data_IF_468476637281
#
_entry.id   IF_468476637281
#
_cell.length_a   1.000
_cell.length_b   1.000
_cell.length_c   1.000
_cell.angle_alpha   90.00
_cell.angle_beta   90.00
_cell.angle_gamma   90.00
#
_symmetry.space_group_name_H-M   'P 1'
#
loop_
_entity.id
_entity.type
_entity.pdbx_description
1 polymer ?
#
# COMPACT_ATOMS: atom_id res chain seq x y z
N UNK A 1 -1.41 -4.30 19.78
CA UNK A 1 -2.53 -3.79 19.63
C UNK A 1 -2.92 -4.58 18.35
N UNK A 2 -4.40 -5.06 17.96
CA UNK A 2 -5.13 -5.28 16.75
C UNK A 2 -4.69 -4.53 15.59
N UNK A 3 -4.26 -4.88 14.35
CA UNK A 3 -4.24 -4.22 13.24
C UNK A 3 -4.51 -5.01 12.44
N UNK A 4 -6.00 -3.92 11.32
CA UNK A 4 -5.82 -4.68 10.50
C UNK A 4 -5.82 -4.30 8.65
N UNK A 5 -5.76 -5.40 8.38
CA UNK A 5 -5.19 -4.85 6.87
C UNK A 5 -6.33 -6.03 5.96
N UNK A 6 -6.17 -4.90 4.61
CA UNK A 6 -7.17 -5.62 3.56
C UNK A 6 -6.27 -5.09 2.32
N UNK A 7 -5.47 -5.94 1.30
CA UNK A 7 -5.56 -6.01 0.01
C UNK A 7 -6.01 -6.91 -0.69
N UNK A 8 -6.37 -6.08 -1.65
CA UNK A 8 -6.76 -6.10 -3.11
C UNK A 8 -6.62 -6.21 -4.41
N UNK A 9 -6.63 -7.40 -5.34
CA UNK A 9 -6.39 -7.36 -6.41
C UNK A 9 -7.21 -7.14 -7.19
N UNK A 10 -7.54 -6.46 -7.96
CA UNK A 10 -8.34 -5.93 -8.93
C UNK A 10 -8.19 -6.26 -10.36
N UNK A 11 -9.08 -7.38 -11.18
CA UNK A 11 -8.04 -8.00 -12.15
C UNK A 11 -9.03 -7.37 -13.37
N UNK A 12 -8.65 -7.28 -14.34
CA UNK A 12 -9.73 -7.13 -15.76
C UNK A 12 -11.07 -5.91 -15.63
N UNK A 13 -10.18 -4.57 -14.92
CA UNK A 13 -10.47 -3.52 -14.74
C UNK A 13 -11.21 -2.86 -15.66
N UNK A 14 -12.18 -2.17 -16.01
CA UNK A 14 -12.68 -1.31 -16.98
C UNK A 14 -11.74 -0.31 -17.65
N UNK A 15 -12.16 0.29 -18.64
CA UNK A 15 -11.33 0.94 -19.24
C UNK A 15 -11.88 2.61 -18.91
N UNK A 16 -10.74 3.57 -18.95
CA UNK A 16 -11.11 5.05 -18.98
C UNK A 16 -10.82 5.13 -17.20
N UNK A 17 -9.80 4.59 -16.51
CA UNK A 17 -9.31 4.71 -15.17
C UNK A 17 -8.92 5.29 -14.73
N UNK A 18 -8.50 6.78 -15.49
CA UNK A 18 -7.58 7.67 -15.63
C UNK A 18 -8.17 8.99 -14.94
N UNK A 19 -9.97 9.24 -14.95
CA UNK A 19 -10.32 10.29 -14.46
C UNK A 19 -9.56 10.55 -13.17
N UNK A 20 -8.95 11.53 -12.96
CA UNK A 20 -8.55 11.94 -11.62
C UNK A 20 -9.64 12.81 -10.75
N UNK A 21 -10.30 13.24 -11.03
CA UNK A 21 -11.74 13.57 -10.06
C UNK A 21 -12.60 12.27 -9.49
N UNK A 22 -12.77 11.84 -10.68
CA UNK A 22 -13.47 10.04 -10.15
C UNK A 22 -12.68 9.41 -8.93
N UNK A 23 -11.44 9.08 -9.33
CA UNK A 23 -10.55 8.30 -8.25
C UNK A 23 -10.37 9.49 -7.15
N UNK A 24 -10.44 10.65 -6.92
CA UNK A 24 -10.28 11.28 -5.40
C UNK A 24 -11.90 11.03 -5.16
N UNK A 25 -13.11 11.27 -5.87
CA UNK A 25 -14.31 11.49 -4.95
C UNK A 25 -14.81 9.90 -4.70
N UNK A 26 -13.87 8.66 -5.32
CA UNK A 26 -14.20 7.45 -4.67
C UNK A 26 -13.16 6.75 -3.61
N UNK A 27 -12.24 7.43 -3.44
CA UNK A 27 -11.04 7.71 -2.14
C UNK A 27 -11.37 8.69 -1.13
N UNK A 28 -12.15 9.84 -1.35
CA UNK A 28 -12.56 10.24 -0.20
C UNK A 28 -13.32 9.74 0.24
N UNK A 29 -14.43 9.12 -0.33
CA UNK A 29 -16.13 8.37 -0.27
C UNK A 29 -16.08 7.16 0.25
N UNK A 30 -14.55 6.36 0.32
CA UNK A 30 -13.97 4.96 1.47
C UNK A 30 -13.70 6.00 2.49
N UNK A 31 -13.36 6.72 2.74
CA UNK A 31 -12.75 7.40 4.00
C UNK A 31 -13.78 7.87 5.04
N UNK A 32 -14.72 8.48 4.26
CA UNK A 32 -15.50 9.55 4.94
C UNK A 32 -17.08 8.45 4.87
N UNK A 33 -17.50 7.93 4.13
CA UNK A 33 -18.59 6.89 4.20
C UNK A 33 -18.27 5.34 4.49
N UNK A 34 -17.51 5.00 3.67
CA UNK A 34 -17.36 3.46 4.36
C UNK A 34 -16.52 3.01 5.34
N UNK A 35 -15.35 4.13 5.72
CA UNK A 35 -14.52 3.74 6.87
C UNK A 35 -15.54 4.66 7.85
N UNK A 36 -15.68 6.01 7.83
CA UNK A 36 -16.14 6.79 8.32
C UNK A 36 -14.85 7.17 9.79
N UNK A 37 -14.13 7.60 8.55
CA UNK A 37 -12.89 7.42 9.67
C UNK A 37 -12.38 8.92 9.46
N UNK A 38 -11.54 10.30 10.36
CA UNK A 38 -11.29 11.28 10.15
C UNK A 38 -10.09 11.78 9.09
N UNK A 39 -10.24 12.02 8.01
CA UNK A 39 -8.84 12.05 7.35
C UNK A 39 -8.13 13.14 7.82
N UNK A 40 -6.82 12.88 7.81
CA UNK A 40 -5.90 13.35 8.10
C UNK A 40 -5.20 14.50 6.61
N UNK A 41 -5.50 14.48 5.41
CA UNK A 41 -5.60 15.35 4.34
C UNK A 41 -6.12 14.53 3.34
N UNK A 42 -6.52 15.27 2.29
CA UNK A 42 -7.29 14.79 1.08
C UNK A 42 -6.18 13.83 0.01
N UNK A 43 -7.02 13.04 -0.67
CA UNK A 43 -6.52 11.77 -1.15
C UNK A 43 -5.57 12.72 -1.96
N UNK A 44 -4.10 11.80 -2.14
CA UNK A 44 -3.15 12.96 -2.99
C UNK A 44 -2.54 11.55 -4.36
N UNK A 45 -2.69 12.02 -5.15
CA UNK A 45 -2.86 11.64 -6.49
C UNK A 45 -1.57 11.30 -7.50
N UNK A 46 -1.11 10.39 -7.76
CA UNK A 46 0.17 10.66 -8.75
C UNK A 46 0.29 9.93 -9.93
N UNK A 47 -0.24 10.55 -11.26
CA UNK A 47 -0.50 10.08 -12.51
C UNK A 47 1.04 10.25 -13.03
N UNK A 48 1.48 9.05 -13.48
CA UNK A 48 2.45 8.26 -14.28
C UNK A 48 1.85 8.16 -15.82
N UNK A 49 1.53 8.99 -16.31
CA UNK A 49 1.20 8.81 -18.25
C UNK A 49 2.64 8.63 -19.32
N UNK A 50 3.82 9.19 -18.49
CA UNK A 50 4.88 9.31 -19.99
C UNK A 50 5.88 8.05 -19.66
N UNK A 51 5.28 6.73 -18.77
CA UNK A 51 6.20 5.47 -17.99
C UNK A 51 7.35 5.49 -19.43
N UNK A 52 8.08 4.80 -18.95
CA UNK A 52 9.33 4.63 -20.39
C UNK A 52 8.14 3.07 -21.33
N UNK A 53 7.54 2.22 -20.47
CA UNK A 53 6.68 1.14 -20.92
C UNK A 53 5.25 2.44 -21.07
N UNK A 54 4.66 2.18 -22.15
CA UNK A 54 2.89 2.27 -22.09
C UNK A 54 1.92 1.11 -21.01
N UNK A 55 2.41 0.28 -20.97
CA UNK A 55 1.65 -0.43 -19.81
C UNK A 55 2.10 -0.46 -18.39
N UNK A 56 3.39 0.30 -18.26
CA UNK A 56 3.05 1.01 -17.18
C UNK A 56 2.95 2.58 -16.54
N UNK A 57 1.88 2.58 -17.35
CA UNK A 57 1.32 4.19 -17.19
C UNK A 57 -0.09 3.95 -16.05
N UNK A 58 -0.16 5.17 -15.58
CA UNK A 58 -1.05 4.61 -14.71
C UNK A 58 -1.54 5.87 -13.62
N UNK A 59 -2.31 6.04 -12.59
CA UNK A 59 -2.48 6.38 -11.08
C UNK A 59 -2.36 5.61 -9.91
N UNK A 60 -1.42 6.00 -8.97
CA UNK A 60 -0.61 5.85 -8.20
C UNK A 60 -2.13 6.98 -6.86
N UNK A 61 -2.52 6.21 -5.79
CA UNK A 61 -3.14 7.15 -5.20
C UNK A 61 -2.59 7.04 -3.37
N UNK A 62 -2.56 7.43 -2.34
CA UNK A 62 -2.41 7.59 -0.63
C UNK A 62 -3.29 8.52 -0.19
N UNK A 63 -3.95 7.71 1.03
CA UNK A 63 -4.78 9.16 1.46
C UNK A 63 -4.38 8.63 3.18
N UNK A 64 -4.30 9.36 4.06
CA UNK A 64 -4.13 8.78 5.53
C UNK A 64 -5.81 9.64 6.54
N UNK A 65 -5.52 8.86 7.32
CA UNK A 65 -6.68 9.26 8.14
C UNK A 65 -6.46 8.60 9.60
N UNK A 66 -7.28 9.28 10.11
CA UNK A 66 -6.64 8.80 12.02
C UNK A 66 -6.76 7.26 11.79
N UNK A 67 -5.93 6.48 12.78
CA UNK A 67 -5.70 5.33 12.92
C UNK A 67 -5.27 4.14 11.94
N UNK A 68 -4.80 5.07 10.61
CA UNK A 68 -4.78 4.31 9.28
C UNK A 68 -4.28 5.38 7.72
N UNK A 69 -4.23 4.01 6.69
CA UNK A 69 -4.17 4.41 5.69
C UNK A 69 -4.69 4.16 4.76
N UNK A 70 -4.47 4.00 3.16
CA UNK A 70 -5.03 3.42 2.23
C UNK A 70 -3.94 3.93 1.04
N UNK A 71 -3.90 2.71 0.25
CA UNK A 71 -3.21 3.30 -1.23
C UNK A 71 -3.87 2.18 -2.55
N UNK A 72 -3.84 3.15 -3.39
CA UNK A 72 -4.47 2.43 -4.47
C UNK A 72 -3.53 2.83 -5.91
N UNK A 73 -3.51 1.63 -6.44
CA UNK A 73 -2.41 1.81 -8.12
C UNK A 73 -3.60 1.27 -8.97
N UNK A 74 -3.48 1.86 -10.33
CA UNK A 74 -4.79 1.61 -11.15
C UNK A 74 -3.82 1.27 -12.58
N UNK A 75 -3.36 0.58 -13.49
CA UNK A 75 -2.84 0.05 -14.22
C UNK A 75 -3.50 -0.14 -15.39
N UNK A 76 -4.32 0.84 -16.18
CA UNK A 76 -5.46 0.77 -17.27
C UNK A 76 -5.25 -0.46 -18.07
N UNK A 77 -3.64 -0.16 -18.62
CA UNK A 77 -3.06 -0.94 -20.07
C UNK A 77 -2.55 -2.38 -19.79
N UNK A 78 -2.66 -2.65 -18.28
CA UNK A 78 -2.44 -3.74 -17.78
C UNK A 78 -4.31 -4.56 -17.03
N UNK A 79 -5.17 -3.61 -17.22
CA UNK A 79 -6.09 -4.04 -16.59
C UNK A 79 -6.13 -4.69 -15.52
N UNK A 80 -5.55 -3.90 -14.63
CA UNK A 80 -5.20 -4.30 -13.01
C UNK A 80 -4.97 -2.93 -12.32
N UNK A 81 -5.69 -3.30 -10.81
CA UNK A 81 -5.85 -2.11 -9.45
C UNK A 81 -5.02 -3.27 -8.76
N UNK A 82 -4.46 -2.64 -7.61
CA UNK A 82 -4.24 -2.91 -6.61
C UNK A 82 -4.72 -1.86 -5.09
N UNK A 83 -5.31 -2.05 -4.34
CA UNK A 83 -6.30 -2.21 -3.32
C UNK A 83 -5.54 -2.34 -2.16
N UNK A 84 -4.61 -1.14 -1.20
CA UNK A 84 -4.16 -1.66 0.27
C UNK A 84 -4.90 -0.47 1.24
N UNK A 85 -5.33 -1.41 2.62
CA UNK A 85 -5.49 -0.76 3.50
C UNK A 85 -5.18 -0.91 4.55
N UNK A 86 -4.55 -0.15 5.36
CA UNK A 86 -4.31 -0.92 7.05
C UNK A 86 -4.89 0.03 7.91
N UNK A 87 -5.87 -0.50 8.74
CA UNK A 87 -6.27 0.27 9.79
C UNK A 87 -6.30 -0.45 11.10
N UNK A 88 -6.11 0.87 12.36
CA UNK A 88 -6.50 0.29 13.41
C UNK A 88 -8.13 0.11 14.43
N UNK A 89 -8.74 0.40 13.47
CA UNK A 89 -9.99 -0.41 13.41
C UNK A 89 -10.60 -1.17 12.98
N UNK A 90 -11.13 -1.81 13.04
CA UNK A 90 -11.95 -3.43 12.03
C UNK A 90 -12.93 -2.58 10.87
N UNK A 91 -12.05 -3.10 9.39
CA UNK A 91 -12.62 -3.38 8.04
C UNK A 91 -13.66 -3.91 7.74
N UNK A 92 -14.78 -3.43 7.23
CA UNK A 92 -16.24 -3.97 6.82
C UNK A 92 -15.41 -3.88 5.34
N UNK A 93 -14.85 -5.53 5.10
CA UNK A 93 -14.13 -5.92 4.12
C UNK A 93 -15.25 -6.27 2.82
N UNK A 94 -16.49 -6.60 3.58
CA UNK A 94 -17.70 -6.58 2.25
C UNK A 94 -18.03 -5.91 1.52
N UNK A 95 -18.24 -4.13 2.50
CA UNK A 95 -18.27 -2.70 2.06
C UNK A 95 -17.17 -2.57 1.19
N UNK A 96 -16.07 -2.34 1.96
CA UNK A 96 -14.68 -1.72 0.85
C UNK A 96 -15.04 -2.66 -0.55
N UNK A 97 -14.67 -4.07 -0.11
CA UNK A 97 -14.91 -4.56 -1.87
C UNK A 97 -16.30 -4.37 -3.16
N UNK A 98 -17.08 -4.19 -2.28
CA UNK A 98 -18.30 -3.93 -3.27
C UNK A 98 -18.16 -2.70 -3.76
N UNK A 99 -17.40 -1.88 -3.24
CA UNK A 99 -17.28 -0.14 -3.90
C UNK A 99 -16.55 -0.43 -4.80
N UNK A 100 -15.17 -1.08 -4.37
CA UNK A 100 -14.42 -1.48 -5.01
C UNK A 100 -14.39 -1.86 -6.46
N UNK A 101 -15.12 -2.98 -6.62
CA UNK A 101 -15.76 -3.52 -7.85
C UNK A 101 -16.84 -3.03 -8.78
N UNK A 102 -17.87 -2.08 -7.85
CA UNK A 102 -18.12 -1.31 -8.72
C UNK A 102 -17.18 -0.17 -9.42
N UNK A 103 -16.73 0.46 -8.57
CA UNK A 103 -16.05 1.86 -8.89
C UNK A 103 -15.04 0.93 -10.36
N UNK A 104 -14.20 -0.01 -9.81
CA UNK A 104 -13.20 -0.40 -10.99
C UNK A 104 -14.01 -1.43 -12.07
N UNK A 105 -15.59 -1.88 -12.26
CA UNK A 105 -16.56 -2.61 -13.00
C UNK A 105 -15.41 -3.91 -13.06
N UNK A 106 -15.54 -4.71 -12.46
CA UNK A 106 -15.03 -6.08 -12.35
C UNK A 106 -15.21 -6.76 -11.14
N UNK A 107 -15.88 -7.94 -11.13
CA UNK A 107 -15.68 -9.01 -10.29
C UNK A 107 -14.46 -9.96 -9.82
N UNK A 108 -13.63 -9.57 -11.08
CA UNK A 108 -12.61 -11.16 -10.50
C UNK A 108 -11.51 -10.13 -9.60
N UNK A 109 -11.21 -10.79 -8.53
CA UNK A 109 -10.47 -10.32 -7.48
C UNK A 109 -9.27 -11.12 -6.95
N UNK A 110 -8.21 -11.21 -6.18
CA UNK A 110 -7.49 -11.35 -5.52
C UNK A 110 -7.79 -10.85 -4.24
N UNK A 111 -8.16 -11.37 -3.06
CA UNK A 111 -8.06 -11.02 -1.82
C UNK A 111 -7.31 -11.33 -0.54
N UNK A 112 -6.15 -10.85 0.18
CA UNK A 112 -4.88 -10.94 0.91
C UNK A 112 -5.97 -10.04 2.14
N UNK A 113 -5.80 -10.82 3.28
CA UNK A 113 -6.63 -10.42 4.57
C UNK A 113 -5.56 -10.62 5.95
N UNK A 114 -6.19 -10.50 6.60
CA UNK A 114 -5.45 -11.11 8.16
C UNK A 114 -5.37 -12.44 8.20
N UNK A 115 -5.97 -13.55 7.61
CA UNK A 115 -6.05 -14.93 7.43
C UNK A 115 -5.42 -15.71 6.57
N UNK A 116 -4.47 -14.79 5.61
CA UNK A 116 -3.77 -15.65 4.73
C UNK A 116 -2.50 -15.09 4.73
N UNK A 117 -1.78 -16.38 5.01
CA UNK A 117 -0.42 -16.23 5.08
C UNK A 117 0.50 -17.01 3.65
N UNK A 118 1.03 -16.52 3.14
CA UNK A 118 2.11 -16.92 2.18
C UNK A 118 1.59 -17.59 0.55
N UNK A 119 1.13 -16.55 -0.26
CA UNK A 119 0.84 -17.40 -1.69
C UNK A 119 1.97 -16.68 -2.84
N UNK A 120 3.24 -17.66 -3.11
CA UNK A 120 3.39 -17.47 -4.64
C UNK A 120 3.19 -17.57 -6.09
N UNK A 121 2.85 -17.03 -6.44
CA UNK A 121 1.61 -17.17 -7.97
C UNK A 121 3.07 -17.79 -9.61
N UNK A 122 3.37 -18.23 -9.86
CA UNK A 122 4.56 -19.09 -10.43
C UNK A 122 4.76 -18.06 -12.13
N UNK A 123 4.07 -17.33 -12.17
CA UNK A 123 3.54 -16.49 -13.77
C UNK A 123 3.27 -15.39 -13.84
N UNK A 124 3.70 -14.26 -14.93
CA UNK A 124 3.12 -13.06 -14.79
C UNK A 124 3.07 -12.39 -13.66
N UNK A 125 3.80 -12.50 -12.57
CA UNK A 125 3.84 -11.55 -11.35
C UNK A 125 4.64 -10.25 -11.01
N UNK A 126 4.35 -9.40 -10.20
CA UNK A 126 5.40 -8.37 -9.72
C UNK A 126 6.18 -8.75 -8.49
N UNK A 127 7.16 -8.42 -7.63
CA UNK A 127 7.93 -8.52 -6.87
C UNK A 127 7.01 -8.85 -5.54
N UNK A 128 7.60 -9.07 -4.38
CA UNK A 128 6.69 -9.33 -3.13
C UNK A 128 6.16 -7.95 -2.50
N UNK A 129 5.07 -8.47 -2.19
CA UNK A 129 4.48 -7.42 -0.84
C UNK A 129 4.70 -7.89 0.46
N UNK A 130 6.10 -6.94 0.90
CA UNK A 130 6.03 -7.65 2.36
C UNK A 130 5.02 -6.17 3.66
N UNK A 131 4.17 -6.62 4.33
CA UNK A 131 3.94 -6.29 5.26
C UNK A 131 4.13 -6.82 6.70
N UNK A 132 4.81 -6.14 7.31
CA UNK A 132 4.73 -6.87 8.71
C UNK A 132 4.42 -5.33 10.13
N UNK A 133 3.95 -5.94 11.22
CA UNK A 133 4.01 -5.49 12.11
C UNK A 133 4.64 -5.76 13.54
N UNK A 134 5.17 -5.02 14.33
CA UNK A 134 5.96 -4.93 15.41
C UNK A 134 6.12 -4.03 16.75
N UNK A 135 6.77 -4.02 17.59
CA UNK A 135 6.89 -3.28 18.40
C UNK A 135 8.24 -2.78 18.38
N UNK A 136 8.30 -1.81 18.71
CA UNK A 136 9.08 -1.12 18.87
C UNK A 136 10.68 -0.76 19.34
N UNK A 137 11.53 -1.15 19.06
CA UNK A 137 13.05 -1.65 20.22
C UNK A 137 13.36 -0.42 20.89
N UNK A 138 13.11 0.84 20.10
CA UNK A 138 13.21 2.25 20.84
C UNK A 138 12.16 3.14 20.30
N UNK A 139 12.17 4.53 20.54
CA UNK A 139 11.52 5.56 20.24
C UNK A 139 11.37 5.74 19.06
N UNK A 140 10.68 5.54 17.79
CA UNK A 140 11.13 6.14 16.63
C UNK A 140 10.59 7.70 16.43
N UNK A 141 11.45 8.69 15.82
CA UNK A 141 11.10 10.18 15.61
C UNK A 141 11.08 9.99 14.32
N UNK A 142 10.57 11.25 13.63
CA UNK A 142 10.85 11.45 12.13
C UNK A 142 11.99 11.21 11.37
N UNK A 143 13.02 11.27 11.52
CA UNK A 143 14.08 11.26 10.93
C UNK A 143 14.87 9.83 10.67
N UNK A 144 14.25 8.72 12.05
CA UNK A 144 14.63 7.46 11.85
C UNK A 144 13.96 7.01 11.05
N UNK A 145 12.66 7.71 11.31
CA UNK A 145 11.45 6.86 9.96
C UNK A 145 11.51 7.34 8.45
N UNK A 146 12.29 8.37 8.56
CA UNK A 146 12.63 8.87 7.34
C UNK A 146 13.86 8.17 6.87
N UNK A 147 15.31 7.99 7.08
CA UNK A 147 16.12 6.88 7.12
C UNK A 147 15.93 5.03 7.14
N UNK A 148 14.39 5.16 7.64
CA UNK A 148 14.39 3.36 7.62
C UNK A 148 13.30 3.32 6.34
N UNK A 149 12.75 4.30 6.09
CA UNK A 149 12.20 4.68 4.46
C UNK A 149 13.07 4.30 3.38
N UNK A 150 14.52 5.40 3.66
CA UNK A 150 15.44 5.39 2.21
C UNK A 150 16.42 3.89 2.44
N UNK A 151 16.38 3.53 3.56
CA UNK A 151 17.39 2.48 3.51
C UNK A 151 16.50 1.09 3.13
N UNK A 152 15.17 0.67 3.22
CA UNK A 152 14.41 0.16 2.70
C UNK A 152 14.24 -0.36 1.22
N UNK A 153 14.39 1.16 0.83
CA UNK A 153 14.40 1.57 -0.85
C UNK A 153 14.99 1.13 -1.29
N UNK A 154 16.56 1.40 -0.88
CA UNK A 154 18.12 0.94 -1.21
C UNK A 154 17.94 -0.31 -1.41
N UNK A 155 17.59 -0.82 -0.43
CA UNK A 155 17.71 -2.92 -0.23
C UNK A 155 16.96 -3.35 -1.34
N UNK A 156 15.51 -2.70 -2.07
CA UNK A 156 14.77 -3.67 -2.43
C UNK A 156 15.47 -3.39 -3.85
N UNK A 157 16.25 -2.11 -4.14
CA UNK A 157 16.88 -1.77 -5.36
C UNK A 157 15.60 -1.15 -6.70
N UNK A 158 14.55 -0.09 -5.43
CA UNK A 158 13.76 -0.12 -6.31
C UNK A 158 13.96 1.72 -7.05
N UNK A 159 13.06 2.97 -7.30
CA UNK A 159 13.69 3.64 -7.68
C UNK A 159 12.38 4.87 -7.01
N UNK A 160 12.71 5.81 -6.36
CA UNK A 160 11.52 6.48 -6.07
C UNK A 160 10.94 7.15 -7.08
N UNK A 161 9.53 7.82 -6.95
CA UNK A 161 9.06 8.64 -7.95
C UNK A 161 8.59 9.82 -6.90
N UNK A 162 8.49 9.76 -5.88
CA UNK A 162 8.66 10.95 -5.41
C UNK A 162 9.50 11.43 -3.57
N UNK A 163 10.13 12.35 -3.62
CA UNK A 163 10.48 12.36 -1.90
C UNK A 163 9.38 11.63 -1.01
N UNK A 164 10.01 11.19 -0.08
CA UNK A 164 9.45 11.02 1.07
C UNK A 164 8.29 12.14 1.51
N UNK A 165 7.14 11.54 1.79
CA UNK A 165 5.81 12.61 2.62
C UNK A 165 5.56 11.99 4.17
N UNK A 166 6.30 12.76 5.35
CA UNK A 166 5.48 12.59 6.22
C UNK A 166 4.47 13.48 6.92
N UNK A 167 3.40 12.29 7.93
CA UNK A 167 2.58 12.91 8.30
C UNK A 167 2.75 12.85 9.58
N UNK A 168 1.81 13.67 10.76
CA UNK A 168 1.92 13.44 11.97
C UNK A 168 0.50 13.61 12.30
N UNK A 169 -0.33 12.77 13.52
CA UNK A 169 -1.15 13.16 13.88
C UNK A 169 -1.16 12.36 15.56
N UNK A 170 -1.33 13.56 16.55
CA UNK A 170 -0.69 12.92 17.76
C UNK A 170 0.42 11.74 18.01
N UNK A 171 0.23 11.04 18.27
CA UNK A 171 0.88 9.67 18.48
C UNK A 171 1.38 8.81 17.71
N UNK A 172 1.12 9.33 16.70
CA UNK A 172 0.97 8.58 15.19
C UNK A 172 2.01 9.56 13.71
N UNK A 173 3.07 8.85 13.56
CA UNK A 173 3.92 8.91 12.79
C UNK A 173 3.91 8.34 11.11
N UNK A 174 3.40 9.02 10.18
CA UNK A 174 3.47 7.76 8.73
C UNK A 174 4.66 8.48 7.81
N UNK A 175 5.37 7.88 6.88
CA UNK A 175 5.92 8.45 5.70
C UNK A 175 5.50 7.41 4.52
N UNK A 176 5.40 7.54 3.66
CA UNK A 176 4.75 7.33 2.75
C UNK A 176 5.69 7.48 1.53
N UNK A 177 6.29 6.84 0.66
CA UNK A 177 7.07 7.11 -0.64
C UNK A 177 6.43 6.54 -1.73
N UNK A 178 6.61 6.61 -3.15
CA UNK A 178 5.95 6.38 -3.96
C UNK A 178 7.22 5.81 -4.64
N UNK A 179 7.08 4.54 -4.92
CA UNK A 179 8.56 4.03 -5.89
C UNK A 179 7.52 3.57 -7.34
N UNK A 180 8.58 3.25 -8.00
CA UNK A 180 8.37 2.49 -9.51
C UNK A 180 6.84 1.36 -9.24
N UNK A 181 6.05 1.93 -9.56
CA UNK A 181 4.96 0.88 -10.01
C UNK A 181 4.39 0.60 -8.25
N UNK A 182 4.59 1.08 -7.41
CA UNK A 182 4.50 0.62 -5.67
C UNK A 182 5.05 1.83 -5.07
N UNK A 183 4.93 1.23 -3.55
CA UNK A 183 5.08 1.91 -2.80
C UNK A 183 5.44 1.28 -1.28
N UNK A 184 6.13 2.73 -0.43
CA UNK A 184 7.10 1.85 0.94
C UNK A 184 5.96 3.07 1.50
N UNK A 185 4.86 2.16 2.56
CA UNK A 185 4.82 3.16 3.71
C UNK A 185 5.37 2.40 5.09
N UNK A 186 5.42 3.02 5.62
CA UNK A 186 6.30 2.97 7.37
C UNK A 186 5.26 4.08 8.19
N UNK A 187 4.42 2.98 9.28
CA UNK A 187 3.29 3.99 9.96
C UNK A 187 3.94 3.17 11.66
N UNK A 188 4.30 4.49 12.65
CA UNK A 188 4.63 4.41 13.92
C UNK A 188 3.41 4.45 14.57
N UNK A 189 2.94 3.71 15.40
CA UNK A 189 1.92 3.64 15.77
C UNK A 189 2.07 3.88 17.63
N UNK A 190 2.32 4.80 18.06
CA UNK A 190 2.73 4.73 19.65
C UNK A 190 4.11 3.81 19.33
N UNK A 191 4.30 2.85 20.48
CA UNK A 191 5.60 1.95 20.29
C UNK A 191 5.75 0.70 19.37
N UNK A 192 4.48 0.89 18.41
CA UNK A 192 4.59 0.02 17.41
C UNK A 192 5.00 0.53 16.33
N UNK A 193 5.53 -0.13 15.39
CA UNK A 193 6.01 -0.54 13.91
C UNK A 193 5.18 -0.79 12.72
N UNK A 194 4.44 -0.22 11.55
CA UNK A 194 4.19 -1.27 11.01
C UNK A 194 4.45 -0.84 9.59
N UNK A 195 4.80 -2.04 8.65
CA UNK A 195 5.90 -1.47 7.54
C UNK A 195 5.34 -2.68 6.44
N UNK A 196 5.05 -1.84 5.43
CA UNK A 196 4.00 -2.01 3.85
C UNK A 196 5.23 -1.71 3.31
N UNK A 197 5.46 -2.79 2.16
CA UNK A 197 6.76 -2.25 1.04
C UNK A 197 6.14 -3.47 -0.06
N UNK A 198 5.68 -2.75 -0.84
CA UNK A 198 5.24 -3.23 -2.39
C UNK A 198 6.83 -3.00 -3.12
N UNK A 199 6.98 -4.32 -3.77
CA UNK A 199 7.84 -4.08 -5.47
C UNK A 199 7.28 -4.82 -6.25
N UNK A 200 7.65 -3.62 -7.71
CA UNK A 200 7.61 -4.17 -8.85
C UNK A 200 8.65 -5.34 -9.14
N UNK A 201 9.70 -5.66 -8.55
CA UNK A 201 10.86 -6.01 -8.41
C UNK A 201 10.85 -7.40 -7.53
N UNK A 202 11.43 -8.25 -7.47
CA UNK A 202 11.92 -9.42 -6.74
C UNK A 202 13.01 -8.61 -5.75
N UNK A 203 13.27 -8.96 -4.55
CA UNK A 203 13.62 -8.66 -3.86
C UNK A 203 13.80 -9.59 -2.57
N UNK A 204 15.34 -9.57 -2.09
CA UNK A 204 15.68 -10.49 -0.92
C UNK A 204 15.03 -9.93 0.74
N UNK A 205 14.02 -10.73 1.00
CA UNK A 205 12.82 -10.35 2.23
C UNK A 205 14.03 -10.98 3.15
N UNK A 206 14.54 -12.16 3.46
CA UNK A 206 15.93 -12.21 4.38
C UNK A 206 16.62 -10.82 4.96
N UNK A 207 17.13 -9.68 3.82
CA UNK A 207 17.70 -8.88 4.24
C UNK A 207 17.10 -7.50 4.56
N UNK A 208 15.79 -7.77 3.87
CA UNK A 208 14.89 -6.40 4.64
C UNK A 208 14.66 -6.44 5.68
N UNK A 209 13.99 -8.14 6.24
CA UNK A 209 14.05 -9.08 7.77
C UNK A 209 15.41 -7.91 8.68
N UNK A 210 16.36 -8.39 8.10
CA UNK A 210 17.77 -8.13 9.11
C UNK A 210 17.63 -6.62 8.84
N UNK A 211 17.52 -5.61 8.10
CA UNK A 211 17.33 -4.23 8.21
C UNK A 211 15.96 -3.58 9.80
N UNK A 212 15.30 -4.56 9.67
CA UNK A 212 14.28 -4.44 10.33
C UNK A 212 14.39 -4.84 11.09
N UNK A 213 15.46 -5.72 12.02
CA UNK A 213 15.04 -6.56 13.09
C UNK A 213 15.99 -5.22 13.75
N UNK A 214 16.47 -4.21 13.09
CA UNK A 214 17.52 -3.14 14.06
C UNK A 214 16.62 -2.15 14.63
N UNK A 215 14.90 -2.04 13.99
CA UNK A 215 14.00 -1.29 14.64
C UNK A 215 12.96 -1.34 15.43
N UNK A 216 12.55 -3.24 15.09
CA UNK A 216 11.28 -3.51 15.86
C UNK A 216 11.39 -5.26 15.88
N UNK A 217 10.35 -5.31 17.15
CA UNK A 217 10.62 -7.21 16.95
C UNK A 217 9.34 -7.68 16.32
N UNK A 218 9.38 -8.36 15.33
CA UNK A 218 8.40 -8.62 14.49
C UNK A 218 7.19 -9.21 14.95
N UNK A 219 6.33 -8.85 15.19
CA UNK A 219 4.99 -9.60 16.09
C UNK A 219 4.29 -10.73 14.82
N UNK A 220 4.07 -10.01 13.71
CA UNK A 220 3.24 -10.48 12.60
C UNK A 220 3.89 -10.17 11.33
N UNK A 221 3.72 -10.69 10.14
CA UNK A 221 4.30 -10.31 8.70
C UNK A 221 3.18 -11.40 7.80
N UNK A 222 3.35 -10.66 7.04
CA UNK A 222 2.58 -11.20 5.70
C UNK A 222 3.36 -11.05 4.17
N UNK A 223 3.34 -12.27 3.53
CA UNK A 223 4.26 -12.14 2.22
C UNK A 223 3.52 -12.84 1.53
N UNK A 224 3.33 -12.16 0.10
CA UNK A 224 2.98 -12.50 -1.06
C UNK A 224 3.13 -11.57 -2.72
N UNK A 225 2.67 -12.29 -3.38
CA UNK A 225 3.32 -11.54 -4.88
C UNK A 225 1.59 -11.09 -5.52
N UNK A 226 2.06 -10.13 -5.87
CA UNK A 226 0.64 -9.81 -6.61
C UNK A 226 0.35 -9.97 -8.95
N UNK A 227 -0.79 -9.95 -8.97
CA UNK A 227 -0.40 -10.10 -10.43
C UNK A 227 -0.05 -9.29 -11.61
N UNK A 228 0.73 -8.98 -12.43
CA UNK A 228 1.85 -7.99 -13.20
C UNK A 228 0.23 -7.58 -14.28
N UNK A 229 0.04 -8.78 -14.56
CA UNK A 229 -1.09 -8.69 -16.29
C UNK A 229 -1.81 -9.31 -16.12
N UNK A 230 -2.77 -9.38 -17.11
CA UNK A 230 -4.12 -10.41 -17.55
C UNK A 230 -3.62 -11.01 -18.52
N UNK A 231 -4.01 -12.53 -17.56
CA UNK A 231 -3.53 -13.37 -19.45
C UNK A 231 -4.23 -12.91 -20.51
#
# INVERSE_FOLDING_TARGET
>A
MKKYYLSVDLINVKENLNDLKQIYDYLDGVIANVLKLKSLHKPILIPYYYGKKEEDCGVSCYAFFAGGYLTLHIFEKRRIAYFDIVSDKKIDNKKVLTGLKNFMGTFEYNIYDNQIENKVYNENIFGPHYFCFGKSKSSIDADSLLKLSELIIKEIKMTPITHPVIVKDKNEMRVFTAIAESHICLTVFDKYLVVDGFSCKMFDISKLEEILSNYLEIENKRIYTRLNKVK
#
